data_IF_397982115035
#
_entry.id   IF_397982115035
#
_cell.length_a   1.000
_cell.length_b   1.000
_cell.length_c   1.000
_cell.angle_alpha   90.00
_cell.angle_beta   90.00
_cell.angle_gamma   90.00
#
_symmetry.space_group_name_H-M   'P 1'
#
loop_
_entity.id
_entity.type
_entity.pdbx_description
1 polymer ?
#
# COMPACT_ATOMS: atom_id res chain seq x y z
N UNK A 1 22.31 45.30 -23.97
CA UNK A 1 22.31 46.13 -24.56
C UNK A 1 24.05 46.25 -25.41
N UNK A 2 24.42 46.99 -24.21
CA UNK A 2 26.25 47.18 -24.40
C UNK A 2 27.04 46.06 -25.46
N UNK A 3 27.35 45.45 -25.06
CA UNK A 3 27.92 44.13 -25.52
C UNK A 3 27.74 44.01 -26.64
N UNK A 4 25.99 43.87 -26.94
CA UNK A 4 25.62 43.50 -28.97
C UNK A 4 26.02 44.68 -29.58
N UNK A 5 26.12 46.13 -29.13
CA UNK A 5 26.29 47.43 -29.58
C UNK A 5 27.82 47.35 -30.34
N UNK A 6 28.33 47.02 -28.68
CA UNK A 6 29.96 47.17 -28.68
C UNK A 6 30.50 45.91 -30.31
N UNK A 7 30.25 44.27 -30.47
CA UNK A 7 30.47 43.78 -31.02
C UNK A 7 30.56 43.81 -32.10
N UNK A 8 29.28 44.63 -32.34
CA UNK A 8 28.64 45.52 -34.03
C UNK A 8 29.59 46.04 -34.81
N UNK A 9 30.01 47.27 -33.69
CA UNK A 9 31.05 47.97 -33.93
C UNK A 9 32.36 47.72 -34.19
N UNK A 10 32.67 46.76 -33.35
CA UNK A 10 34.23 46.49 -33.89
C UNK A 10 34.08 45.44 -35.17
N UNK A 11 33.23 44.38 -36.26
CA UNK A 11 32.98 43.90 -36.75
C UNK A 11 31.81 44.56 -37.95
N UNK A 12 32.43 45.64 -38.74
CA UNK A 12 31.64 46.54 -39.35
C UNK A 12 31.39 45.69 -41.20
N UNK A 13 31.66 44.61 -41.08
CA UNK A 13 31.46 43.90 -42.27
C UNK A 13 30.13 42.85 -41.86
N UNK A 14 29.76 42.56 -40.76
CA UNK A 14 28.90 41.66 -40.65
C UNK A 14 27.91 42.71 -40.23
N UNK A 15 25.96 41.83 -41.26
CA UNK A 15 25.15 42.51 -40.69
C UNK A 15 24.67 42.60 -39.36
N UNK A 16 23.92 44.09 -38.54
CA UNK A 16 23.47 44.21 -37.61
C UNK A 16 22.53 43.16 -37.72
N UNK A 17 21.98 42.34 -38.04
CA UNK A 17 21.03 41.45 -37.80
C UNK A 17 21.72 40.12 -36.95
N UNK A 18 22.22 39.61 -37.82
CA UNK A 18 23.40 38.79 -36.70
C UNK A 18 24.24 38.61 -35.58
N UNK A 19 24.92 40.05 -35.13
CA UNK A 19 24.95 40.44 -33.78
C UNK A 19 24.10 40.75 -32.98
N UNK A 20 22.39 40.84 -33.17
CA UNK A 20 21.08 40.94 -32.47
C UNK A 20 20.83 39.75 -32.09
N UNK A 21 20.94 38.48 -33.43
CA UNK A 21 20.58 36.68 -32.97
C UNK A 21 21.36 36.29 -32.27
N UNK A 22 22.60 36.99 -32.17
CA UNK A 22 23.69 36.02 -31.38
C UNK A 22 23.89 36.87 -29.70
N UNK A 23 22.86 38.01 -29.94
CA UNK A 23 23.08 38.13 -28.56
C UNK A 23 21.55 38.02 -27.62
N UNK A 24 20.61 37.77 -28.50
CA UNK A 24 19.30 36.96 -28.17
C UNK A 24 19.85 35.26 -27.96
N UNK A 25 20.77 34.75 -28.70
CA UNK A 25 20.78 33.56 -28.74
C UNK A 25 21.46 32.96 -27.04
N UNK A 26 22.50 34.24 -26.93
CA UNK A 26 23.13 34.04 -25.77
C UNK A 26 22.47 34.49 -24.51
N UNK A 27 21.24 35.21 -24.64
CA UNK A 27 19.97 34.88 -23.37
C UNK A 27 19.26 34.06 -22.98
N UNK A 28 18.92 33.34 -24.66
CA UNK A 28 18.11 31.92 -24.50
C UNK A 28 18.27 30.92 -24.03
N UNK A 29 20.22 30.95 -24.34
CA UNK A 29 21.14 29.79 -23.70
C UNK A 29 20.84 30.26 -21.74
N UNK A 30 20.95 31.24 -21.42
CA UNK A 30 20.75 31.58 -19.92
C UNK A 30 19.84 31.34 -19.41
N UNK A 31 18.70 31.55 -20.46
CA UNK A 31 17.08 30.98 -19.37
C UNK A 31 16.88 29.61 -19.91
N UNK A 32 17.64 28.80 -20.50
CA UNK A 32 17.35 27.06 -20.96
C UNK A 32 18.40 27.06 -19.61
N UNK A 33 19.12 26.99 -19.32
CA UNK A 33 20.19 26.46 -17.90
C UNK A 33 18.90 26.19 -16.71
N UNK A 34 18.33 27.00 -16.37
CA UNK A 34 16.71 26.68 -15.72
C UNK A 34 16.13 25.89 -15.67
N UNK A 35 15.81 25.54 -17.46
CA UNK A 35 14.75 24.64 -17.51
C UNK A 35 14.70 22.89 -17.06
N UNK A 36 16.16 22.72 -17.12
CA UNK A 36 16.82 21.62 -17.20
C UNK A 36 16.57 21.14 -15.40
N UNK A 37 16.56 21.44 -14.80
CA UNK A 37 16.09 21.66 -13.21
C UNK A 37 14.54 21.39 -12.52
N UNK A 38 13.81 22.32 -14.03
CA UNK A 38 12.24 22.13 -13.90
C UNK A 38 12.05 20.94 -14.15
N UNK A 39 12.74 20.47 -15.31
CA UNK A 39 12.16 19.30 -16.62
C UNK A 39 12.70 17.87 -15.33
N UNK A 40 13.16 18.26 -14.67
CA UNK A 40 13.31 17.01 -13.67
C UNK A 40 12.89 17.28 -12.26
N UNK A 41 12.30 17.99 -12.10
CA UNK A 41 11.66 18.71 -10.82
C UNK A 41 10.32 18.68 -10.91
N UNK A 42 9.75 18.75 -12.16
CA UNK A 42 8.18 18.70 -12.12
C UNK A 42 7.82 16.87 -12.22
N UNK A 43 7.78 16.25 -12.94
CA UNK A 43 7.96 14.82 -12.48
C UNK A 43 8.21 13.98 -10.99
N UNK A 44 9.27 14.83 -10.50
CA UNK A 44 9.52 14.10 -8.88
C UNK A 44 8.74 14.32 -8.23
N UNK A 45 8.65 15.74 -8.08
CA UNK A 45 7.72 16.37 -7.08
C UNK A 45 6.34 15.23 -6.74
N UNK A 46 5.81 14.92 -7.36
CA UNK A 46 4.18 14.03 -7.13
C UNK A 46 4.81 12.67 -6.21
N UNK A 47 5.90 11.88 -7.28
CA UNK A 47 6.79 10.42 -6.41
C UNK A 47 7.12 10.86 -5.16
N UNK A 48 7.71 12.08 -4.94
CA UNK A 48 8.48 12.28 -3.85
C UNK A 48 7.16 12.71 -2.68
N UNK A 49 6.18 13.49 -2.92
CA UNK A 49 4.61 13.42 -2.26
C UNK A 49 3.90 12.26 -2.13
N UNK A 50 3.54 11.31 -2.81
CA UNK A 50 3.27 10.10 -3.02
C UNK A 50 3.89 8.79 -1.59
N UNK A 51 6.08 9.05 -1.59
CA UNK A 51 6.63 7.73 -1.03
C UNK A 51 6.13 8.86 0.56
N UNK A 52 6.05 10.21 0.93
CA UNK A 52 5.25 10.97 1.88
C UNK A 52 3.84 10.30 2.58
N UNK A 53 3.15 10.24 1.94
CA UNK A 53 1.36 9.83 2.14
C UNK A 53 1.78 8.35 2.35
N UNK A 54 2.50 7.82 1.87
CA UNK A 54 2.51 6.20 1.70
C UNK A 54 3.46 6.08 3.46
N UNK A 55 4.60 6.38 3.16
CA UNK A 55 5.48 6.47 4.81
C UNK A 55 4.77 6.75 6.14
N UNK A 56 3.74 7.52 5.64
CA UNK A 56 2.67 8.50 6.73
C UNK A 56 2.01 7.58 7.20
N UNK A 57 1.33 6.55 6.00
CA UNK A 57 0.57 6.11 6.71
C UNK A 57 1.04 4.59 7.27
N UNK A 58 1.91 4.12 6.94
CA UNK A 58 2.78 3.30 7.23
C UNK A 58 2.93 3.11 8.96
N UNK A 59 3.21 4.18 9.22
CA UNK A 59 4.27 4.94 10.47
C UNK A 59 2.65 5.08 11.39
N UNK A 60 1.63 5.71 10.97
CA UNK A 60 0.05 5.90 11.83
C UNK A 60 -0.32 4.76 11.95
N UNK A 61 -0.35 3.97 10.99
CA UNK A 61 -0.81 2.59 11.40
C UNK A 61 0.35 1.29 12.12
N UNK A 62 1.52 1.60 12.17
CA UNK A 62 2.41 0.86 12.69
C UNK A 62 2.59 1.42 13.88
N UNK A 63 2.47 2.47 14.61
CA UNK A 63 2.18 3.37 16.11
C UNK A 63 0.37 2.47 16.35
N UNK A 64 -0.48 2.22 15.10
CA UNK A 64 -1.84 1.62 15.83
C UNK A 64 -1.76 -0.17 16.17
N UNK A 65 -0.45 -0.40 15.35
CA UNK A 65 -0.34 -1.95 15.18
C UNK A 65 0.77 -2.19 15.47
N UNK A 66 1.16 -1.77 16.62
CA UNK A 66 2.56 -2.34 17.92
C UNK A 66 2.24 -2.90 19.15
N UNK A 67 2.11 -4.31 18.84
CA UNK A 67 1.68 -5.24 20.01
C UNK A 67 0.05 -4.69 20.61
N UNK A 68 -0.27 -3.29 20.30
CA UNK A 68 -1.71 -3.15 21.29
C UNK A 68 -2.88 -3.59 20.37
N UNK A 69 -2.72 -4.26 19.20
CA UNK A 69 -4.29 -4.58 18.42
C UNK A 69 -4.42 -6.37 18.99
N UNK A 70 -3.75 -6.67 19.53
CA UNK A 70 -3.77 -7.94 19.94
C UNK A 70 -3.86 -8.09 21.51
N UNK A 71 -3.21 -6.87 22.39
CA UNK A 71 -3.30 -7.23 23.45
C UNK A 71 -4.48 -7.03 23.91
N UNK A 72 -5.31 -8.35 24.92
CA UNK A 72 -6.67 -8.07 25.89
C UNK A 72 -7.21 -6.92 26.32
N UNK A 73 -6.04 -5.62 26.66
CA UNK A 73 -6.15 -4.40 26.53
C UNK A 73 -7.05 -3.51 25.65
N UNK A 74 -6.63 -3.64 24.33
CA UNK A 74 -7.25 -2.89 22.76
C UNK A 74 -8.68 -3.93 22.60
N UNK A 75 -8.51 -4.83 23.05
CA UNK A 75 -9.50 -5.43 22.39
C UNK A 75 -10.96 -5.19 23.98
N UNK A 76 -10.77 -5.45 24.99
CA UNK A 76 -11.47 -4.56 26.37
C UNK A 76 -12.06 -3.25 25.36
N UNK A 77 -10.95 -2.46 25.28
CA UNK A 77 -11.09 -1.17 24.75
C UNK A 77 -12.10 -0.74 23.42
N UNK A 78 -11.75 -1.75 23.01
CA UNK A 78 -12.68 -1.74 21.72
C UNK A 78 -14.43 -1.99 21.67
N UNK A 79 -14.54 -3.04 22.39
CA UNK A 79 -15.44 -3.79 23.18
C UNK A 79 -16.10 -2.53 23.53
N UNK A 80 -15.73 -1.94 24.66
CA UNK A 80 -15.92 -0.39 25.59
C UNK A 80 -16.57 0.46 24.71
N UNK A 81 -15.82 0.93 23.96
CA UNK A 81 -16.10 1.61 22.65
C UNK A 81 -17.47 1.36 21.92
N UNK A 82 -17.62 -0.02 20.85
CA UNK A 82 -18.90 0.09 20.99
C UNK A 82 -20.34 -0.33 21.64
N UNK A 83 -19.39 -0.80 22.72
CA UNK A 83 -20.74 -0.49 23.65
C UNK A 83 -21.27 0.98 24.28
N UNK A 84 -20.69 2.02 23.95
CA UNK A 84 -21.03 3.39 23.92
C UNK A 84 -22.04 3.86 23.00
N UNK A 85 -21.82 3.00 21.64
CA UNK A 85 -22.67 3.29 20.41
C UNK A 85 -23.67 2.54 20.28
N UNK A 86 -24.12 1.67 20.94
CA UNK A 86 -24.89 0.52 20.38
C UNK A 86 -26.42 1.39 20.11
N UNK A 87 -27.39 0.64 19.61
CA UNK A 87 -28.61 0.89 18.89
C UNK A 87 -29.60 0.70 20.06
N UNK A 88 -30.34 1.23 20.49
CA UNK A 88 -31.54 1.38 21.17
C UNK A 88 -32.13 -0.34 21.10
N UNK A 89 -32.63 -1.08 21.64
CA UNK A 89 -33.22 -2.43 21.67
C UNK A 89 -34.65 -2.61 21.00
N UNK A 90 -35.07 -1.06 20.89
CA UNK A 90 -36.14 -1.07 19.76
C UNK A 90 -35.90 -1.32 18.49
N UNK A 91 -34.86 -1.25 18.17
CA UNK A 91 -34.46 -0.86 16.77
C UNK A 91 -34.35 -2.22 16.31
N UNK A 92 -34.51 -2.73 15.03
CA UNK A 92 -34.60 -4.07 14.26
C UNK A 92 -33.08 -4.58 14.34
N UNK A 93 -32.89 -5.98 14.62
CA UNK A 93 -31.18 -6.05 14.48
C UNK A 93 -30.83 -6.01 13.10
N UNK A 94 -31.46 -6.48 12.06
CA UNK A 94 -31.04 -6.24 11.01
C UNK A 94 -30.58 -4.72 10.71
N UNK A 95 -30.67 -3.54 11.43
CA UNK A 95 -30.70 -2.34 11.36
C UNK A 95 -29.95 -1.77 12.94
N UNK A 96 -29.07 -2.78 13.34
CA UNK A 96 -28.45 -2.75 14.66
C UNK A 96 -26.94 -3.09 14.50
N UNK A 97 -26.51 -2.83 13.69
CA UNK A 97 -24.89 -3.20 13.17
C UNK A 97 -24.24 -3.49 14.28
N UNK A 98 -24.17 -2.22 15.00
CA UNK A 98 -23.14 -1.69 16.37
C UNK A 98 -23.35 -2.68 17.37
N UNK A 99 -24.86 -2.81 17.81
CA UNK A 99 -25.13 -3.94 18.36
C UNK A 99 -25.07 -5.41 18.27
N UNK A 100 -24.88 -5.95 16.67
CA UNK A 100 -24.04 -7.20 16.29
C UNK A 100 -22.92 -7.06 16.55
N UNK A 101 -22.08 -5.92 16.13
CA UNK A 101 -21.15 -6.38 16.07
C UNK A 101 -20.37 -6.20 17.81
N UNK A 102 -20.78 -5.42 18.57
CA UNK A 102 -20.74 -5.82 20.04
C UNK A 102 -20.58 -7.21 21.10
N UNK A 103 -21.71 -7.64 20.22
CA UNK A 103 -22.12 -9.47 20.65
C UNK A 103 -21.17 -9.97 20.27
N UNK A 104 -20.89 -9.94 18.42
CA UNK A 104 -20.15 -10.91 18.34
C UNK A 104 -18.64 -11.06 18.89
N UNK A 105 -18.22 -9.59 18.70
CA UNK A 105 -16.51 -9.14 19.39
C UNK A 105 -16.54 -9.62 20.80
N UNK A 106 -17.51 -8.98 21.86
CA UNK A 106 -17.73 -9.78 23.44
C UNK A 106 -18.12 -11.11 23.82
N UNK A 107 -18.67 -11.97 22.23
CA UNK A 107 -18.62 -13.45 23.22
C UNK A 107 -17.58 -14.12 22.23
N UNK A 108 -16.45 -13.18 21.41
CA UNK A 108 -15.20 -13.82 20.94
C UNK A 108 -13.84 -13.40 21.33
N UNK A 109 -14.15 -12.46 22.43
CA UNK A 109 -12.81 -11.92 22.49
C UNK A 109 -10.95 -12.91 23.06
N UNK A 110 -11.72 -13.87 24.04
CA UNK A 110 -11.14 -14.81 24.13
C UNK A 110 -10.14 -15.28 22.35
N UNK A 111 -10.74 -15.67 21.57
CA UNK A 111 -10.03 -15.68 20.27
C UNK A 111 -9.44 -14.75 19.52
N UNK A 112 -9.61 -13.53 19.94
CA UNK A 112 -8.82 -12.52 19.11
C UNK A 112 -7.79 -12.07 19.66
N UNK A 113 -7.33 -12.49 20.93
CA UNK A 113 -5.64 -12.59 21.32
C UNK A 113 -4.50 -13.00 21.24
N UNK A 114 -4.51 -12.25 19.46
CA UNK A 114 -3.36 -12.42 18.24
C UNK A 114 -2.20 -12.66 19.29
N UNK A 115 -1.73 -11.92 20.05
CA UNK A 115 -0.40 -11.53 20.57
C UNK A 115 0.13 -12.99 21.26
N UNK A 116 -1.38 -13.35 22.48
CA UNK A 116 -0.47 -14.84 22.78
C UNK A 116 -0.79 -15.60 21.69
N UNK A 117 -1.33 -15.39 20.55
CA UNK A 117 -1.60 -16.86 19.99
C UNK A 117 0.09 -17.11 19.00
N UNK A 118 0.53 -15.84 18.63
CA UNK A 118 1.73 -15.14 18.10
C UNK A 118 2.85 -15.89 19.44
N UNK A 119 2.75 -15.87 20.12
CA UNK A 119 4.16 -16.30 21.60
C UNK A 119 3.85 -17.88 21.72
N UNK A 120 2.39 -18.36 21.44
CA UNK A 120 2.30 -19.49 21.45
C UNK A 120 2.27 -20.67 20.44
N UNK A 121 3.07 -20.04 19.06
CA UNK A 121 3.56 -20.47 17.79
C UNK A 121 2.41 -20.87 17.30
N UNK A 122 1.26 -20.03 17.28
CA UNK A 122 -0.03 -21.22 16.53
C UNK A 122 -0.30 -20.87 15.61
N UNK A 123 -0.68 -21.59 14.68
CA UNK A 123 -1.15 -21.08 13.19
C UNK A 123 -2.51 -19.83 13.34
N UNK A 124 -2.03 -18.72 12.94
CA UNK A 124 -2.87 -17.60 12.71
C UNK A 124 -3.19 -17.43 10.91
N UNK A 125 -4.79 -17.29 10.97
CA UNK A 125 -5.29 -16.98 9.73
C UNK A 125 -4.94 -15.55 9.15
N UNK A 126 -3.82 -15.37 8.83
CA UNK A 126 -3.31 -14.07 8.44
C UNK A 126 -4.36 -13.48 7.35
N UNK A 127 -4.05 -12.21 6.69
CA UNK A 127 -4.31 -12.21 5.29
C UNK A 127 -3.95 -12.86 4.15
N UNK A 128 -2.35 -13.00 4.45
CA UNK A 128 -1.16 -13.82 3.88
C UNK A 128 -1.31 -15.31 3.70
N UNK A 129 -1.82 -15.35 4.73
CA UNK A 129 -2.38 -17.07 4.96
C UNK A 129 -4.04 -18.05 4.21
N UNK A 130 -4.83 -16.96 4.46
CA UNK A 130 -6.39 -16.59 3.70
C UNK A 130 -5.97 -16.49 2.16
N UNK A 131 -4.87 -15.41 1.65
CA UNK A 131 -4.64 -15.39 0.51
C UNK A 131 -4.62 -16.89 -0.39
N UNK A 132 -3.14 -16.99 0.68
CA UNK A 132 -2.19 -18.53 -0.01
C UNK A 132 -3.57 -19.74 0.05
N UNK A 133 -4.09 -19.43 0.80
CA UNK A 133 -5.59 -20.76 0.50
C UNK A 133 -6.36 -20.64 -0.14
N UNK A 134 -6.56 -19.83 -0.95
CA UNK A 134 -7.42 -18.79 -2.16
C UNK A 134 -6.67 -19.28 -3.08
N UNK A 135 -5.59 -19.17 -3.62
CA UNK A 135 -4.59 -18.98 -4.24
C UNK A 135 -4.03 -20.72 -4.93
N UNK A 136 -3.83 -20.95 -3.97
CA UNK A 136 -2.67 -22.22 -3.80
C UNK A 136 -4.22 -23.78 -3.74
N UNK A 137 -5.30 -23.84 -2.65
CA UNK A 137 -6.16 -24.73 -2.10
C UNK A 137 -7.73 -24.71 -2.82
N UNK A 138 -7.84 -23.85 -2.99
CA UNK A 138 -9.33 -23.31 -3.63
C UNK A 138 -9.53 -23.36 -5.12
N UNK A 139 -8.40 -22.95 -5.79
CA UNK A 139 -8.47 -23.20 -7.10
C UNK A 139 -8.33 -24.77 -7.60
N UNK A 140 -8.21 -25.61 -6.71
CA UNK A 140 -8.35 -27.22 -7.00
C UNK A 140 -9.71 -27.53 -6.06
N UNK A 141 -9.49 -27.72 -5.27
CA UNK A 141 -10.12 -28.42 -4.06
C UNK A 141 -11.42 -27.68 -3.57
N UNK A 142 -11.88 -26.42 -3.90
CA UNK A 142 -12.89 -25.98 -4.05
C UNK A 142 -14.24 -25.49 -5.37
N UNK A 143 -13.89 -26.41 -6.13
CA UNK A 143 -14.42 -26.29 -7.72
C UNK A 143 -16.01 -26.85 -7.54
N UNK A 144 -16.81 -26.28 -8.50
CA UNK A 144 -17.92 -27.21 -8.51
C UNK A 144 -18.25 -28.70 -8.81
N UNK A 145 -19.10 -29.68 -7.95
CA UNK A 145 -18.91 -31.34 -8.40
C UNK A 145 -18.07 -31.92 -7.84
N UNK A 146 -16.58 -31.41 -7.14
CA UNK A 146 -15.20 -31.89 -6.45
C UNK A 146 -15.75 -32.57 -5.14
N UNK A 147 -15.47 -33.80 -5.38
CA UNK A 147 -15.86 -34.72 -3.49
C UNK A 147 -14.42 -35.01 -3.57
N UNK A 148 -13.99 -35.08 -2.52
CA UNK A 148 -12.12 -35.82 -1.85
C UNK A 148 -12.43 -36.67 -0.53
N UNK A 149 -11.90 -37.29 -0.75
CA UNK A 149 -10.95 -38.08 0.30
C UNK A 149 -10.33 -37.27 1.08
N UNK A 150 -10.64 -37.36 2.58
CA UNK A 150 -9.07 -36.37 3.21
C UNK A 150 -7.39 -36.47 2.54
N UNK A 151 -7.50 -37.82 2.63
CA UNK A 151 -6.27 -38.58 1.80
C UNK A 151 -5.64 -38.20 0.66
N UNK A 152 -6.78 -37.99 -0.26
CA UNK A 152 -6.86 -37.53 -1.61
C UNK A 152 -6.39 -35.76 -1.79
N UNK A 153 -7.13 -35.48 -0.70
CA UNK A 153 -7.19 -33.74 -0.67
C UNK A 153 -6.49 -33.23 0.03
N UNK A 154 -5.63 -34.15 0.72
CA UNK A 154 -3.99 -33.56 1.42
C UNK A 154 -2.59 -34.07 0.04
N UNK A 155 -3.03 -35.14 -0.95
CA UNK A 155 -1.80 -34.99 -1.56
C UNK A 155 -1.89 -34.39 -2.86
N UNK A 156 -3.41 -33.83 -3.11
CA UNK A 156 -3.51 -32.25 -3.99
C UNK A 156 -2.87 -31.45 -3.44
N UNK A 157 -3.44 -31.17 -2.10
CA UNK A 157 -2.88 -29.83 -1.76
C UNK A 157 -1.03 -29.50 -1.52
N UNK A 158 -0.55 -31.20 -1.29
CA UNK A 158 0.77 -31.00 -1.20
C UNK A 158 1.05 -30.58 -2.62
N UNK A 159 0.92 -30.89 -3.65
CA UNK A 159 1.17 -30.99 -5.29
C UNK A 159 0.77 -29.65 -5.55
N UNK A 160 0.07 -28.94 -5.19
CA UNK A 160 -0.46 -27.39 -5.17
C UNK A 160 0.48 -26.88 -4.70
N UNK A 161 1.15 -26.70 -3.60
CA UNK A 161 2.20 -26.40 -2.91
C UNK A 161 3.31 -26.29 -3.50
N UNK A 162 3.77 -27.57 -4.04
CA UNK A 162 5.00 -28.05 -4.84
C UNK A 162 4.96 -27.29 -6.07
N UNK A 163 4.15 -27.45 -7.11
CA UNK A 163 3.45 -26.30 -8.04
C UNK A 163 3.83 -25.01 -7.82
N UNK A 164 2.94 -24.71 -6.49
CA UNK A 164 2.79 -23.08 -6.28
C UNK A 164 4.86 -22.49 -5.89
N UNK A 165 5.61 -23.36 -5.67
CA UNK A 165 7.20 -22.75 -5.32
C UNK A 165 7.63 -23.60 -6.45
N UNK A 166 7.37 -23.70 -7.72
CA UNK A 166 8.47 -24.31 -8.51
C UNK A 166 9.50 -25.47 -8.13
N UNK A 167 8.55 -26.36 -7.02
CA UNK A 167 10.09 -27.23 -5.92
C UNK A 167 9.21 -28.36 -6.76
N UNK A 168 9.25 -28.55 -8.01
CA UNK A 168 9.40 -30.24 -8.64
C UNK A 168 9.98 -31.21 -8.25
N UNK A 169 11.46 -30.85 -7.82
CA UNK A 169 12.25 -31.29 -7.86
C UNK A 169 12.62 -32.08 -6.25
N UNK A 170 11.64 -31.87 -5.89
CA UNK A 170 11.47 -31.76 -3.82
C UNK A 170 10.43 -33.31 -3.83
N UNK A 171 9.84 -33.39 -4.49
CA UNK A 171 8.38 -34.78 -4.92
C UNK A 171 9.76 -36.16 -5.05
#
# INVERSE_FOLDING_TARGET
MWRALAYALTHRGRPFSEAMLRAANWKLKRFNRGLTILDTTIPLAPLVGLLGTVTGMIRSFGMLGGAELGAPAAIAGGIAELGAHREAPRVADENAPVRAAHRYIANRHGTLDYAAAIAAGLPIGSGLIESGHKHVLQARLKLPGCAWLPSNAESIAQLRVVRSNDRWQDL
#
